data_IF_699260864463
#
_entry.id   IF_699260864463
#
_cell.length_a   1.000
_cell.length_b   1.000
_cell.length_c   1.000
_cell.angle_alpha   90.00
_cell.angle_beta   90.00
_cell.angle_gamma   90.00
#
_symmetry.space_group_name_H-M   'P 1'
#
loop_
_entity.id
_entity.type
_entity.pdbx_description
1 polymer ?
#
# COMPACT_ATOMS: atom_id res chain seq x y z
N UNK A 1 -18.02 4.12 -2.39
CA UNK A 1 -18.57 4.65 -1.10
C UNK A 1 -17.80 3.38 0.18
N UNK A 2 -17.46 2.16 0.15
CA UNK A 2 -17.04 2.26 1.50
C UNK A 2 -16.34 3.16 2.63
N UNK A 3 -15.37 3.75 1.43
CA UNK A 3 -14.70 4.56 2.48
C UNK A 3 -14.95 5.74 2.80
N UNK A 4 -16.08 6.32 2.16
CA UNK A 4 -16.83 7.97 3.16
C UNK A 4 -17.77 7.15 4.16
N UNK A 5 -18.23 5.76 3.91
CA UNK A 5 -19.19 4.98 4.95
C UNK A 5 -18.22 5.40 6.39
N UNK A 6 -17.38 4.64 6.19
CA UNK A 6 -16.48 4.49 7.24
C UNK A 6 -15.98 5.71 7.82
N UNK A 7 -15.88 6.67 7.12
CA UNK A 7 -15.35 7.90 7.53
C UNK A 7 -17.06 8.83 8.25
N UNK A 8 -17.78 8.21 8.16
CA UNK A 8 -18.87 9.26 8.27
C UNK A 8 -18.89 8.53 9.88
N UNK A 9 -18.62 7.21 9.97
CA UNK A 9 -18.82 6.57 11.23
C UNK A 9 -17.50 6.59 12.13
N UNK A 10 -16.70 8.04 12.10
CA UNK A 10 -15.59 8.68 12.85
C UNK A 10 -14.50 8.25 12.43
N UNK A 11 -14.00 6.96 11.38
CA UNK A 11 -12.23 7.33 11.07
C UNK A 11 -11.86 8.05 10.09
N UNK A 12 -10.71 8.72 10.69
CA UNK A 12 -9.99 9.90 9.86
C UNK A 12 -10.20 10.12 8.57
N UNK A 13 -8.68 8.31 8.47
CA UNK A 13 -8.76 7.91 7.62
C UNK A 13 -8.58 6.35 7.20
N UNK A 14 -9.12 5.54 6.01
CA UNK A 14 -9.14 4.89 5.65
C UNK A 14 -8.87 4.50 4.60
N UNK A 15 -7.95 3.15 4.85
CA UNK A 15 -7.34 2.21 3.84
C UNK A 15 -8.04 1.48 3.34
N UNK A 16 -8.54 0.74 2.44
CA UNK A 16 -8.50 -0.06 1.61
C UNK A 16 -7.79 -0.66 0.60
N UNK A 17 -7.75 -1.96 0.81
CA UNK A 17 -7.27 -2.71 -0.07
C UNK A 17 -7.46 -3.74 -1.34
N UNK A 18 -7.43 -3.21 -2.43
CA UNK A 18 -8.09 -4.27 -3.13
C UNK A 18 -7.49 -5.39 -3.92
N UNK A 19 -7.72 -6.31 -4.86
CA UNK A 19 -6.78 -7.27 -5.29
C UNK A 19 -5.74 -6.80 -6.43
N UNK A 20 -6.14 -5.59 -7.06
CA UNK A 20 -4.88 -4.68 -7.75
C UNK A 20 -4.97 -3.51 -7.37
N UNK A 21 -5.24 -2.94 -6.16
CA UNK A 21 -4.90 -1.01 -6.07
C UNK A 21 -4.84 -1.27 -4.15
N UNK A 22 -3.75 -0.21 -3.73
CA UNK A 22 -4.23 0.11 -2.30
C UNK A 22 -4.75 1.25 -2.75
N UNK A 23 -5.71 1.90 -2.09
CA UNK A 23 -6.72 2.86 -1.63
C UNK A 23 -6.56 3.42 -0.33
N UNK A 24 -6.50 4.65 0.00
CA UNK A 24 -6.30 5.70 1.11
C UNK A 24 -7.67 6.71 0.69
N UNK A 25 -7.99 7.19 1.77
CA UNK A 25 -9.30 8.11 1.81
C UNK A 25 -9.04 9.03 3.32
N UNK A 26 -9.05 10.11 3.63
CA UNK A 26 -8.74 11.33 4.36
C UNK A 26 -9.84 11.94 4.84
N UNK A 27 -10.83 11.47 3.85
CA UNK A 27 -12.31 12.69 4.09
C UNK A 27 -12.00 13.36 3.13
N UNK A 28 -11.26 13.80 2.62
CA UNK A 28 -11.66 14.77 1.26
C UNK A 28 -11.26 14.24 -0.03
N UNK A 29 -9.74 13.61 0.04
CA UNK A 29 -9.18 13.25 -1.33
C UNK A 29 -9.20 11.42 -1.42
N UNK A 30 -9.03 11.43 -2.50
CA UNK A 30 -8.48 9.76 -2.40
C UNK A 30 -7.09 9.68 -3.24
N UNK A 31 -6.16 8.95 -2.59
CA UNK A 31 -5.04 8.42 -2.81
C UNK A 31 -4.49 6.81 -3.29
N UNK A 32 -4.66 6.77 -4.69
CA UNK A 32 -4.89 5.29 -5.34
C UNK A 32 -3.44 5.01 -5.81
N UNK A 33 -3.05 3.89 -5.20
CA UNK A 33 -2.14 3.59 -6.26
C UNK A 33 -2.09 1.52 -6.33
N UNK A 34 -1.78 1.37 -8.02
CA UNK A 34 -1.92 -0.07 -8.55
C UNK A 34 -1.24 -0.54 -7.96
N UNK A 35 -1.35 -1.78 -7.18
CA UNK A 35 -0.30 -3.43 -7.15
C UNK A 35 0.40 -3.72 -8.55
N UNK A 36 1.75 -3.78 -8.52
CA UNK A 36 2.25 -4.24 -9.82
C UNK A 36 2.83 -5.41 -9.52
N UNK A 37 2.34 -6.58 -8.71
CA UNK A 37 3.34 -7.79 -8.28
C UNK A 37 3.33 -8.43 -10.20
N UNK A 38 4.96 -9.10 -10.14
CA UNK A 38 5.08 -9.47 -11.40
C UNK A 38 4.92 -11.43 -11.74
N UNK A 39 4.35 -12.07 -10.01
CA UNK A 39 3.85 -12.96 -9.95
C UNK A 39 3.47 -12.88 -8.36
N UNK A 40 2.44 -13.83 -8.25
CA UNK A 40 1.68 -14.11 -6.86
C UNK A 40 2.02 -14.76 -5.82
N UNK A 41 3.43 -15.77 -6.17
CA UNK A 41 3.59 -16.92 -5.39
C UNK A 41 3.61 -16.46 -3.93
N UNK A 42 3.69 -15.00 -3.55
CA UNK A 42 3.75 -14.55 -2.00
C UNK A 42 2.67 -13.83 -1.10
N UNK A 43 1.84 -14.31 -1.90
CA UNK A 43 0.28 -13.59 -1.90
C UNK A 43 -0.07 -13.53 -0.12
N UNK A 44 0.53 -14.32 0.70
CA UNK A 44 -0.10 -14.68 2.30
C UNK A 44 0.58 -13.39 2.83
N UNK A 45 0.28 -12.72 3.26
CA UNK A 45 0.86 -11.53 4.55
C UNK A 45 0.88 -10.13 3.72
N UNK A 46 -0.15 -10.02 2.46
CA UNK A 46 -0.11 -8.98 1.72
C UNK A 46 -0.49 -7.69 2.74
N UNK A 47 -1.49 -7.97 3.63
CA UNK A 47 -2.77 -7.13 4.09
C UNK A 47 -1.53 -6.51 5.12
N UNK A 48 -1.48 -7.23 6.00
CA UNK A 48 -0.27 -6.88 7.05
C UNK A 48 1.10 -6.23 6.34
N UNK A 49 1.56 -6.55 5.21
CA UNK A 49 2.63 -5.60 4.86
C UNK A 49 2.53 -4.19 3.99
N UNK A 50 1.22 -4.51 3.34
CA UNK A 50 0.70 -2.91 3.03
C UNK A 50 0.39 -2.32 4.16
N UNK A 51 -0.38 -2.34 5.32
CA UNK A 51 -0.84 -1.21 6.13
C UNK A 51 0.38 -1.13 7.06
N UNK A 52 1.79 -2.18 7.54
CA UNK A 52 2.71 -1.90 7.90
C UNK A 52 3.37 -1.04 7.39
N UNK A 53 3.61 -1.31 5.84
CA UNK A 53 4.43 -0.11 5.12
C UNK A 53 3.69 1.56 5.07
N UNK A 54 2.32 1.67 4.62
CA UNK A 54 1.29 2.71 4.37
C UNK A 54 1.93 3.20 6.09
N UNK A 55 1.23 2.96 7.17
CA UNK A 55 1.51 3.36 8.81
C UNK A 55 2.81 4.36 8.89
N UNK A 56 3.94 3.37 8.34
CA UNK A 56 5.08 3.38 8.89
C UNK A 56 6.02 5.10 7.67
N UNK A 57 5.46 4.91 6.43
CA UNK A 57 5.60 5.68 5.78
C UNK A 57 4.86 6.65 6.27
N UNK A 58 3.61 7.11 6.52
CA UNK A 58 2.68 8.12 6.71
C UNK A 58 3.11 9.10 8.20
N UNK A 59 4.01 8.51 8.66
CA UNK A 59 4.48 9.14 9.89
C UNK A 59 5.56 10.34 9.30
N UNK A 60 6.08 9.97 8.05
CA UNK A 60 6.97 10.89 7.50
C UNK A 60 6.62 11.67 6.53
N UNK A 61 5.45 11.17 5.69
CA UNK A 61 5.28 11.53 3.91
C UNK A 61 3.70 12.04 4.25
N UNK A 62 3.24 12.53 3.09
CA UNK A 62 2.20 12.51 2.73
C UNK A 62 1.67 11.60 2.36
N UNK A 63 -0.10 11.13 2.34
CA UNK A 63 -1.16 10.08 1.52
C UNK A 63 -0.95 9.80 0.46
N UNK A 64 -0.61 10.32 -0.46
CA UNK A 64 -0.29 9.56 -1.44
C UNK A 64 1.14 8.95 -1.90
N UNK A 65 2.21 9.65 -1.31
CA UNK A 65 3.78 9.13 -1.36
C UNK A 65 3.54 8.03 -0.79
N UNK A 66 2.73 7.77 0.77
CA UNK A 66 2.91 6.60 1.34
C UNK A 66 1.84 5.21 1.08
N UNK A 67 1.17 5.93 -0.05
CA UNK A 67 0.04 4.63 -0.71
C UNK A 67 1.01 4.05 -1.78
N UNK A 68 1.69 4.84 -2.60
CA UNK A 68 2.95 4.85 -3.73
C UNK A 68 3.91 3.72 -2.90
N UNK A 69 4.63 4.29 -1.87
CA UNK A 69 5.52 3.34 -1.44
C UNK A 69 4.85 1.80 -0.66
N UNK A 70 3.66 1.97 0.02
CA UNK A 70 2.77 0.97 0.39
C UNK A 70 2.43 -0.69 -0.55
N UNK A 71 2.23 0.26 -1.87
CA UNK A 71 2.14 -0.27 -3.35
C UNK A 71 3.27 -1.38 -3.93
N UNK A 72 3.92 -0.38 -3.77
CA UNK A 72 5.42 -0.94 -4.59
C UNK A 72 5.99 -1.88 -3.19
N UNK A 73 6.24 -1.48 -2.37
CA UNK A 73 6.53 -2.58 -0.94
C UNK A 73 5.64 -3.70 -1.29
N UNK A 74 4.67 -3.91 -1.09
CA UNK A 74 3.14 -5.17 -1.16
C UNK A 74 3.69 -5.63 -2.37
N UNK A 75 3.74 -5.22 -3.39
CA UNK A 75 3.59 -5.53 -4.91
C UNK A 75 5.30 -6.76 -4.81
N UNK A 76 6.32 -5.83 -4.43
CA UNK A 76 7.53 -6.56 -4.20
C UNK A 76 7.85 -7.69 -3.47
N UNK A 77 6.88 -7.85 -2.40
CA UNK A 77 6.85 -8.80 -1.25
C UNK A 77 5.54 -10.08 -1.66
N UNK A 78 4.94 -9.20 -2.96
CA UNK A 78 3.69 -10.95 -3.25
C UNK A 78 4.72 -11.35 -4.00
N UNK A 79 5.78 -11.39 -4.71
CA UNK A 79 6.76 -11.85 -6.11
C UNK A 79 7.29 -12.92 -5.14
N UNK A 80 7.85 -13.32 -3.66
CA UNK A 80 8.61 -14.07 -2.78
C UNK A 80 7.62 -14.61 -1.41
N UNK A 81 7.66 -15.98 -1.20
CA UNK A 81 7.07 -16.64 -0.37
C UNK A 81 7.66 -16.04 1.11
N UNK A 82 6.37 -16.15 1.92
CA UNK A 82 6.92 -15.39 3.59
C UNK A 82 6.92 -14.11 3.12
N UNK A 83 7.47 -13.44 5.05
CA UNK A 83 7.33 -12.05 4.98
C UNK A 83 8.25 -11.16 4.21
N UNK A 84 8.50 -10.17 4.43
CA UNK A 84 9.11 -9.18 3.48
C UNK A 84 10.15 -9.34 4.00
N UNK A 85 11.91 -9.49 3.07
CA UNK A 85 13.20 -9.46 3.95
C UNK A 85 13.84 -8.47 2.43
N UNK A 86 13.32 -7.94 2.20
CA UNK A 86 13.77 -6.36 1.21
C UNK A 86 14.38 -5.74 2.24
N UNK A 87 14.81 -4.53 1.43
CA UNK A 87 15.20 -3.18 1.97
C UNK A 87 14.76 -1.90 1.75
N UNK A 88 14.37 -0.49 1.81
CA UNK A 88 13.70 0.22 1.21
C UNK A 88 14.80 0.82 0.18
N UNK A 89 15.88 0.74 -0.23
CA UNK A 89 16.22 1.07 -1.57
C UNK A 89 15.73 -0.19 -2.56
N UNK A 90 15.33 -1.43 -1.87
CA UNK A 90 14.97 -2.47 -3.26
C UNK A 90 13.25 -2.03 -3.30
N UNK A 91 12.58 -1.24 -2.59
CA UNK A 91 11.37 -0.70 -2.95
C UNK A 91 11.68 0.50 -2.99
N UNK A 92 12.55 1.47 -3.41
CA UNK A 92 12.85 2.52 -4.10
C UNK A 92 13.02 2.40 -5.69
N UNK A 93 13.46 1.29 -5.79
CA UNK A 93 14.25 0.89 -7.48
C UNK A 93 13.40 0.40 -8.16
N UNK A 94 12.22 -0.42 -7.08
CA UNK A 94 10.62 -1.05 -7.53
C UNK A 94 10.06 0.26 -8.01
N UNK A 95 9.81 1.09 -7.40
CA UNK A 95 9.36 2.32 -7.76
C UNK A 95 9.77 2.79 -9.30
N UNK A 96 11.16 3.12 -9.08
CA UNK A 96 11.18 3.78 -10.09
C UNK A 96 11.49 3.06 -11.60
N UNK A 97 11.38 2.08 -11.48
CA UNK A 97 11.14 0.53 -12.21
C UNK A 97 9.93 1.07 -12.64
N UNK A 98 8.82 0.48 -12.23
CA UNK A 98 7.42 -0.05 -12.49
C UNK A 98 6.23 1.40 -12.51
N UNK A 99 6.65 2.34 -11.38
CA UNK A 99 5.40 3.63 -10.66
C UNK A 99 6.07 4.94 -11.70
#
# INVERSE_FOLDING_TARGET
>A
EAAKLLHRWGAKEIMITYNTEALVYDGSDYYIAPLKPRNLSGRTGRGDTCFSAYITERLKRGPAEAVLYAAALVSLKMETPGPFKGTRADVEKYINQFY
#
